data_IF_575727217727
#
_entry.id   IF_575727217727
#
_cell.length_a   1.000
_cell.length_b   1.000
_cell.length_c   1.000
_cell.angle_alpha   90.00
_cell.angle_beta   90.00
_cell.angle_gamma   90.00
#
_symmetry.space_group_name_H-M   'P 1'
#
loop_
_entity.id
_entity.type
_entity.pdbx_description
1 polymer ?
#
# COMPACT_ATOMS: atom_id res chain seq x y z
N UNK A 1 32.25 15.96 18.46
CA UNK A 1 31.02 15.95 17.29
C UNK A 1 30.81 15.18 16.95
N UNK A 2 30.08 13.56 16.80
CA UNK A 2 29.79 12.68 16.45
C UNK A 2 29.34 12.62 14.79
N UNK A 3 30.10 12.10 13.87
CA UNK A 3 29.45 11.85 12.55
C UNK A 3 28.48 11.82 12.40
N UNK A 4 27.53 11.91 12.32
CA UNK A 4 26.19 11.10 12.11
C UNK A 4 26.30 10.26 10.17
N UNK A 5 26.73 11.07 9.67
CA UNK A 5 26.79 10.70 8.35
C UNK A 5 26.91 9.41 7.72
N UNK A 6 27.68 8.96 8.70
CA UNK A 6 27.83 7.05 8.55
C UNK A 6 26.95 6.09 9.28
N UNK A 7 26.03 6.58 9.53
CA UNK A 7 24.62 5.67 9.94
C UNK A 7 24.14 5.45 8.59
N UNK A 8 23.45 4.20 9.10
CA UNK A 8 22.62 3.12 7.95
C UNK A 8 21.32 3.97 8.02
N UNK A 9 20.73 4.45 6.41
CA UNK A 9 19.33 5.07 6.44
C UNK A 9 18.57 4.71 7.62
N UNK A 10 17.82 5.38 7.97
CA UNK A 10 16.54 4.65 8.89
C UNK A 10 15.40 3.99 8.39
N UNK A 11 15.89 2.70 7.84
CA UNK A 11 14.72 1.90 7.43
C UNK A 11 13.21 2.13 7.80
N UNK A 12 13.33 2.25 9.43
CA UNK A 12 12.03 2.51 9.58
C UNK A 12 10.78 3.71 9.06
N UNK A 13 11.81 4.55 8.96
CA UNK A 13 10.90 5.82 7.82
C UNK A 13 10.68 5.30 6.63
N UNK A 14 11.00 4.36 6.00
CA UNK A 14 10.73 3.96 5.11
C UNK A 14 9.49 3.02 4.77
N UNK A 15 8.72 2.87 6.14
CA UNK A 15 7.95 1.86 5.71
C UNK A 15 6.66 2.54 7.15
N UNK A 16 6.94 2.85 8.23
CA UNK A 16 6.00 3.97 8.92
C UNK A 16 4.83 4.66 8.16
N UNK A 17 4.76 5.00 6.86
CA UNK A 17 3.58 5.06 6.66
C UNK A 17 2.27 4.13 6.29
N UNK A 18 3.07 2.91 5.82
CA UNK A 18 2.03 1.92 6.27
C UNK A 18 1.32 1.52 7.20
N UNK A 19 1.52 1.73 8.55
CA UNK A 19 0.95 2.00 9.69
C UNK A 19 -0.36 2.48 10.08
N UNK A 20 -0.32 3.80 8.95
CA UNK A 20 -1.44 4.76 8.63
C UNK A 20 -2.44 4.13 7.27
N UNK A 21 -1.98 2.80 6.31
CA UNK A 21 -2.59 2.82 5.85
C UNK A 21 -3.98 2.19 5.83
N UNK A 22 -5.07 2.71 5.68
CA UNK A 22 -6.44 2.19 5.37
C UNK A 22 -6.82 0.96 5.35
N UNK A 23 -6.10 0.22 4.67
CA UNK A 23 -6.07 -0.96 3.67
C UNK A 23 -5.62 -2.23 4.87
N UNK A 24 -4.56 -1.65 6.05
CA UNK A 24 -4.00 -2.25 6.84
C UNK A 24 -4.65 -3.56 7.47
N UNK A 25 -6.06 -3.32 7.23
CA UNK A 25 -7.00 -4.07 8.55
C UNK A 25 -7.85 -4.66 8.28
N UNK A 26 -7.91 -4.74 6.48
CA UNK A 26 -8.67 -5.50 5.43
C UNK A 26 -7.89 -6.99 5.05
N UNK A 27 -8.62 -7.81 4.57
CA UNK A 27 -8.41 -8.63 3.73
C UNK A 27 -7.34 -8.85 2.50
N UNK A 28 -6.46 -9.45 2.90
CA UNK A 28 -5.40 -8.89 1.18
C UNK A 28 -6.12 -9.93 0.17
N UNK A 29 -7.39 -10.62 0.35
CA UNK A 29 -7.98 -11.08 -0.81
C UNK A 29 -9.01 -9.89 -1.64
N UNK A 30 -8.78 -9.10 -0.85
CA UNK A 30 -9.80 -7.45 -1.41
C UNK A 30 -9.18 -7.33 -2.55
N UNK A 31 -7.26 -7.05 -2.77
CA UNK A 31 -6.38 -6.55 -3.26
C UNK A 31 -6.28 -7.45 -4.34
N UNK A 32 -5.82 -8.75 -3.92
CA UNK A 32 -4.83 -9.35 -4.28
C UNK A 32 -6.15 -11.23 -4.78
N UNK A 33 -6.54 -11.43 -5.72
CA UNK A 33 -7.27 -12.36 -6.24
C UNK A 33 -6.91 -13.32 -7.00
N UNK A 34 -7.19 -14.41 -6.77
CA UNK A 34 -6.56 -16.28 -7.21
C UNK A 34 -6.83 -15.62 -9.22
N UNK A 35 -6.07 -16.31 -9.69
CA UNK A 35 -6.58 -16.35 -11.64
C UNK A 35 -8.24 -17.14 -11.32
N UNK A 36 -8.32 -16.44 -12.45
CA UNK A 36 -10.09 -16.97 -12.93
C UNK A 36 -11.20 -16.13 -12.66
N UNK A 37 -11.37 -14.90 -11.96
CA UNK A 37 -11.90 -13.96 -11.63
C UNK A 37 -12.60 -13.06 -12.87
N UNK A 38 -13.58 -13.15 -13.17
CA UNK A 38 -14.17 -12.72 -14.36
C UNK A 38 -15.78 -12.29 -14.15
N UNK A 39 -15.53 -10.56 -15.36
CA UNK A 39 -17.12 -10.04 -15.28
C UNK A 39 -17.34 -8.99 -14.21
N UNK A 40 -18.65 -9.15 -13.64
CA UNK A 40 -19.03 -8.58 -12.71
C UNK A 40 -18.24 -8.34 -11.20
N UNK A 41 -17.83 -9.85 -11.27
CA UNK A 41 -16.99 -9.83 -9.39
C UNK A 41 -16.28 -9.22 -9.31
N UNK A 42 -15.36 -9.18 -10.38
CA UNK A 42 -13.87 -8.39 -10.39
C UNK A 42 -14.17 -6.90 -10.71
N UNK A 43 -14.82 -6.73 -11.19
CA UNK A 43 -15.35 -5.32 -11.29
C UNK A 43 -15.95 -4.43 -9.68
N UNK A 44 -16.79 -5.07 -9.31
CA UNK A 44 -17.35 -5.06 -8.08
C UNK A 44 -16.00 -5.28 -6.65
N UNK A 45 -15.28 -5.97 -6.69
CA UNK A 45 -13.98 -5.93 -5.99
C UNK A 45 -13.15 -4.91 -5.81
N UNK A 46 -12.73 -4.85 -7.41
CA UNK A 46 -11.46 -3.34 -7.56
C UNK A 46 -12.91 -2.22 -7.36
N UNK A 47 -13.54 -2.30 -7.68
CA UNK A 47 -13.88 -0.78 -7.00
C UNK A 47 -14.64 -0.77 -5.49
N UNK A 48 -14.84 -1.89 -5.04
CA UNK A 48 -14.64 -1.99 -3.50
C UNK A 48 -13.15 -1.54 -2.99
N UNK A 49 -12.02 -2.37 -3.45
CA UNK A 49 -10.67 -1.66 -3.12
C UNK A 49 -10.19 -0.50 -3.36
N UNK A 50 -10.21 0.15 -4.95
CA UNK A 50 -10.75 1.64 -4.76
C UNK A 50 -11.24 2.72 -3.97
N UNK A 51 -12.56 1.52 -3.51
CA UNK A 51 -13.00 3.52 -2.13
C UNK A 51 -12.57 3.30 -1.01
N UNK A 52 -11.81 2.42 -0.39
CA UNK A 52 -11.10 2.38 0.66
C UNK A 52 -9.71 2.69 0.38
N UNK A 53 -8.76 3.00 -1.02
CA UNK A 53 -7.39 3.43 -1.66
C UNK A 53 -8.17 5.12 -1.44
N UNK A 54 -8.76 5.17 -2.27
CA UNK A 54 -9.45 6.90 -2.20
C UNK A 54 -9.58 7.78 -0.72
N UNK A 55 -10.00 7.03 0.35
CA UNK A 55 -10.43 7.48 1.62
C UNK A 55 -8.78 7.14 2.55
N UNK A 56 -8.06 6.49 2.12
CA UNK A 56 -6.81 6.68 2.30
C UNK A 56 -5.74 7.50 2.39
N UNK A 57 -5.32 8.22 4.12
CA UNK A 57 -4.31 9.19 4.41
C UNK A 57 -3.20 9.00 3.24
N UNK A 58 -2.63 7.60 2.98
CA UNK A 58 -1.03 7.72 2.90
C UNK A 58 -0.92 7.27 1.09
N UNK A 59 -2.23 7.37 0.41
CA UNK A 59 -2.49 6.81 -0.71
C UNK A 59 -1.53 7.24 -1.69
N UNK A 60 -0.45 8.53 -1.88
CA UNK A 60 0.04 9.38 -2.39
C UNK A 60 1.64 8.45 -2.59
N UNK A 61 1.89 8.08 -1.04
CA UNK A 61 3.38 7.33 -0.71
C UNK A 61 3.11 6.03 -1.11
N UNK A 62 1.83 5.38 -1.04
CA UNK A 62 1.69 4.16 -1.16
C UNK A 62 2.06 3.63 -3.00
N UNK A 63 1.73 4.84 -3.78
CA UNK A 63 1.19 4.73 -5.06
C UNK A 63 2.71 4.80 -5.61
N UNK A 64 3.57 5.70 -4.80
CA UNK A 64 5.10 6.13 -5.14
C UNK A 64 5.59 5.06 -4.91
N UNK A 65 5.49 4.36 -3.87
CA UNK A 65 6.05 3.08 -3.24
C UNK A 65 6.18 1.69 -4.69
N UNK A 66 5.25 1.39 -4.89
CA UNK A 66 4.60 0.15 -5.75
C UNK A 66 5.33 0.66 -7.31
N UNK A 67 5.03 2.38 -7.74
CA UNK A 67 5.89 2.21 -8.87
C UNK A 67 7.50 1.97 -8.97
N UNK A 68 8.14 2.38 -7.69
CA UNK A 68 9.30 2.32 -7.61
C UNK A 68 9.88 0.87 -7.46
N UNK A 69 8.95 -0.06 -7.16
CA UNK A 69 9.12 -1.08 -6.44
C UNK A 69 8.95 -2.10 -7.23
N UNK A 70 8.12 -1.92 -8.77
CA UNK A 70 7.89 -2.73 -9.37
C UNK A 70 8.24 -3.38 -10.19
#
# INVERSE_FOLDING_TARGET
MTEITRLPRPVLSEWEWQYEAACRELPTEMFFHPDGERGPRRRNRENAAKAVCFSCPVIKQCREHALKVQ
#
